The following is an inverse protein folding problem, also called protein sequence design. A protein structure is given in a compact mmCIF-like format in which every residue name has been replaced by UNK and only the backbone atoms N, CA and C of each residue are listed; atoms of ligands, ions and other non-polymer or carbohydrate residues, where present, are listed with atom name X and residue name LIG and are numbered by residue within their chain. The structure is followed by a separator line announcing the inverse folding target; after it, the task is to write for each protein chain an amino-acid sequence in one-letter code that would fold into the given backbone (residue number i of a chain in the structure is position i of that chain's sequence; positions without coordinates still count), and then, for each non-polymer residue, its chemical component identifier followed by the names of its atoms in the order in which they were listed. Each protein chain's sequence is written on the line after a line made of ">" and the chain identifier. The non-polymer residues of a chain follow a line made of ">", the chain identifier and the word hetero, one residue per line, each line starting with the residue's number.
data_IF_582566627389
#
_entry.id   IF_582566627389
#
_cell.length_a   1.000
_cell.length_b   1.000
_cell.length_c   1.000
_cell.angle_alpha   90.00
_cell.angle_beta   90.00
_cell.angle_gamma   90.00
#
_symmetry.space_group_name_H-M   'P 1'
#
loop_
_entity.id
_entity.type
_entity.pdbx_description
1 polymer ?
#
# COMPACT_ATOMS: atom_id res chain seq x y z
N UNK A 1 102.50 13.88 -37.72
CA UNK A 1 101.12 13.43 -37.25
C UNK A 1 101.42 12.33 -35.96
N UNK A 2 100.91 13.07 -35.08
CA UNK A 2 100.80 12.23 -33.73
C UNK A 2 99.26 11.88 -33.55
N UNK A 3 98.77 10.57 -33.55
CA UNK A 3 97.38 10.45 -32.23
C UNK A 3 97.76 9.83 -31.12
N UNK A 4 97.36 10.79 -30.38
CA UNK A 4 96.94 10.33 -28.96
C UNK A 4 95.83 9.53 -29.01
N UNK A 5 95.72 8.39 -28.40
CA UNK A 5 94.37 7.62 -28.38
C UNK A 5 93.89 7.77 -26.66
N UNK A 6 92.73 8.48 -26.25
CA UNK A 6 92.45 8.92 -24.89
C UNK A 6 91.57 7.80 -24.61
N UNK A 7 92.49 6.74 -23.30
CA UNK A 7 91.35 5.78 -22.32
C UNK A 7 90.22 6.29 -21.91
N UNK A 8 89.00 5.62 -22.01
CA UNK A 8 88.09 5.89 -21.51
C UNK A 8 87.90 5.50 -19.87
N UNK A 9 87.57 7.21 -19.13
CA UNK A 9 87.80 6.84 -17.71
C UNK A 9 86.59 5.88 -16.76
N UNK A 10 86.52 5.19 -15.60
CA UNK A 10 86.36 4.15 -15.40
C UNK A 10 84.99 4.18 -14.74
N UNK A 11 84.70 5.38 -14.30
CA UNK A 11 83.44 5.88 -13.86
C UNK A 11 82.01 5.79 -14.52
N UNK A 12 82.10 5.32 -15.74
CA UNK A 12 80.50 4.79 -16.19
C UNK A 12 80.20 3.12 -16.29
N UNK A 13 81.00 2.76 -15.80
CA UNK A 13 80.34 1.65 -14.93
C UNK A 13 79.56 0.82 -13.99
N UNK A 14 79.34 2.17 -12.95
CA UNK A 14 79.09 2.11 -11.68
C UNK A 14 77.47 2.02 -11.86
N UNK A 15 76.66 2.55 -13.01
CA UNK A 15 75.85 2.76 -13.54
C UNK A 15 74.76 1.98 -13.51
N UNK A 16 75.43 0.80 -14.35
CA UNK A 16 74.62 -0.51 -14.95
C UNK A 16 74.35 -1.28 -14.23
N UNK A 17 74.77 -1.68 -12.97
CA UNK A 17 74.84 -2.39 -11.86
C UNK A 17 73.86 -2.43 -11.22
N UNK A 18 73.35 -1.08 -11.25
CA UNK A 18 72.06 -0.66 -10.38
C UNK A 18 70.43 -1.91 -10.95
N UNK A 19 71.13 -1.24 -12.39
CA UNK A 19 69.37 -2.45 -13.26
C UNK A 19 69.55 -3.86 -13.46
N UNK A 20 70.73 -4.51 -12.41
CA UNK A 20 70.78 -6.15 -12.74
C UNK A 20 69.87 -6.62 -11.57
N UNK A 21 69.39 -5.76 -10.64
CA UNK A 21 68.46 -6.13 -9.21
C UNK A 21 66.87 -6.44 -10.06
N UNK A 22 66.49 -5.81 -11.09
CA UNK A 22 65.14 -6.25 -11.77
C UNK A 22 65.68 -7.82 -12.68
N UNK A 23 65.26 -8.71 -11.36
CA UNK A 23 65.16 -10.45 -11.57
C UNK A 23 64.15 -10.14 -13.04
N UNK A 24 64.70 -10.39 -14.27
CA UNK A 24 63.83 -10.73 -15.15
C UNK A 24 63.08 -11.81 -15.19
N UNK A 25 61.57 -11.32 -14.54
CA UNK A 25 60.68 -12.40 -14.58
C UNK A 25 60.79 -13.37 -15.63
N UNK A 26 60.45 -14.32 -15.62
CA UNK A 26 60.51 -15.21 -16.85
C UNK A 26 59.36 -15.51 -17.63
N UNK A 27 59.31 -15.29 -18.84
CA UNK A 27 57.66 -15.99 -19.48
C UNK A 27 56.59 -16.31 -18.90
N UNK A 28 56.81 -17.72 -18.06
CA UNK A 28 55.81 -18.34 -17.27
C UNK A 28 55.15 -17.40 -16.11
N UNK A 29 55.85 -16.96 -15.25
CA UNK A 29 55.47 -15.90 -14.07
C UNK A 29 54.76 -14.66 -14.78
N UNK A 30 54.60 -14.40 -16.15
CA UNK A 30 54.01 -13.13 -16.95
C UNK A 30 52.53 -13.88 -17.32
N UNK A 31 53.03 -15.23 -17.50
CA UNK A 31 51.82 -15.41 -18.18
C UNK A 31 50.75 -16.22 -17.06
N UNK A 32 51.50 -16.34 -15.56
CA UNK A 32 50.27 -17.02 -14.38
C UNK A 32 49.87 -15.66 -13.84
N UNK A 33 50.53 -14.15 -14.04
CA UNK A 33 50.23 -12.80 -13.59
C UNK A 33 48.41 -12.63 -14.58
N UNK A 34 49.27 -13.13 -15.70
CA UNK A 34 47.66 -12.57 -16.60
C UNK A 34 46.23 -13.62 -16.48
N UNK A 35 46.72 -14.88 -16.10
CA UNK A 35 45.49 -15.84 -16.08
C UNK A 35 45.08 -15.15 -14.60
N UNK A 36 45.27 -14.93 -13.70
CA UNK A 36 45.27 -14.32 -11.94
C UNK A 36 44.49 -12.82 -12.33
N UNK A 37 45.08 -12.09 -13.17
CA UNK A 37 44.02 -10.83 -13.10
C UNK A 37 42.66 -11.09 -13.97
N UNK A 38 42.65 -11.94 -15.11
CA UNK A 38 41.59 -12.47 -16.25
C UNK A 38 40.57 -13.37 -14.87
N UNK A 39 41.08 -14.09 -13.95
CA UNK A 39 40.16 -14.71 -13.15
C UNK A 39 39.44 -13.58 -11.85
N UNK A 40 40.52 -12.44 -11.59
CA UNK A 40 39.80 -11.82 -11.04
C UNK A 40 39.20 -10.45 -11.71
N UNK A 41 39.50 -10.69 -12.77
CA UNK A 41 38.09 -9.74 -13.48
C UNK A 41 37.13 -10.45 -14.02
N UNK A 42 37.10 -11.84 -13.84
CA UNK A 42 35.91 -12.19 -14.15
C UNK A 42 34.85 -12.71 -12.94
N UNK A 43 35.29 -12.77 -11.59
CA UNK A 43 35.16 -12.82 -10.11
C UNK A 43 34.30 -11.47 -10.34
N UNK A 44 35.13 -10.79 -10.41
CA UNK A 44 34.03 -9.12 -10.17
C UNK A 44 33.21 -8.87 -11.28
N UNK A 45 32.97 -9.37 -12.29
CA UNK A 45 31.91 -9.34 -13.56
C UNK A 45 30.83 -10.31 -12.62
N UNK A 46 31.24 -11.57 -12.35
CA UNK A 46 29.91 -12.27 -11.84
C UNK A 46 29.40 -11.56 -10.54
N UNK A 47 30.15 -10.75 -9.25
CA UNK A 47 29.58 -10.36 -8.34
C UNK A 47 28.51 -9.13 -8.82
N UNK A 48 29.21 -8.60 -9.85
CA UNK A 48 28.23 -7.33 -10.42
C UNK A 48 27.48 -7.75 -10.90
N UNK A 49 26.92 -8.96 -11.91
CA UNK A 49 25.69 -9.45 -12.62
C UNK A 49 24.77 -9.77 -11.67
N UNK A 50 25.38 -10.69 -10.51
CA UNK A 50 24.78 -11.33 -9.31
C UNK A 50 24.03 -9.64 -8.15
N UNK A 51 24.68 -8.86 -7.97
CA UNK A 51 24.36 -7.54 -7.48
C UNK A 51 23.07 -7.02 -8.36
N UNK A 52 23.21 -6.94 -9.70
CA UNK A 52 22.17 -6.37 -10.53
C UNK A 52 21.03 -6.88 -10.72
N UNK A 53 21.20 -8.46 -10.66
CA UNK A 53 19.81 -9.24 -10.50
C UNK A 53 18.59 -9.33 -8.87
N UNK A 54 19.95 -9.17 -8.23
CA UNK A 54 19.31 -9.53 -6.82
C UNK A 54 18.44 -7.94 -6.78
N UNK A 55 19.00 -6.48 -7.17
CA UNK A 55 18.66 -5.53 -6.62
C UNK A 55 17.61 -5.23 -7.71
N UNK A 56 17.75 -5.84 -9.17
CA UNK A 56 16.56 -6.23 -10.19
C UNK A 56 15.03 -6.44 -9.77
N UNK A 57 15.24 -7.72 -8.75
CA UNK A 57 14.67 -8.57 -8.62
C UNK A 57 13.80 -7.83 -7.25
N UNK A 58 14.31 -7.29 -6.56
CA UNK A 58 13.95 -6.63 -5.46
C UNK A 58 12.89 -5.66 -5.51
N UNK A 59 13.33 -4.65 -6.82
CA UNK A 59 12.79 -3.53 -7.46
C UNK A 59 11.60 -3.63 -8.21
N UNK A 60 11.73 -4.96 -8.64
CA UNK A 60 10.57 -5.08 -9.35
C UNK A 60 9.43 -6.18 -8.41
N UNK A 61 9.77 -6.58 -7.17
CA UNK A 61 8.80 -7.41 -6.34
C UNK A 61 8.03 -6.17 -5.32
N UNK A 62 8.96 -5.03 -5.60
CA UNK A 62 8.51 -3.72 -4.68
C UNK A 62 7.71 -3.07 -5.94
N UNK A 63 7.71 -2.72 -6.83
CA UNK A 63 6.93 -2.05 -8.08
C UNK A 63 5.65 -2.91 -8.16
N UNK A 64 5.51 -4.40 -8.09
CA UNK A 64 4.54 -5.40 -8.34
C UNK A 64 3.82 -4.89 -6.73
N UNK A 65 4.27 -4.92 -5.75
CA UNK A 65 3.37 -4.85 -4.56
C UNK A 65 2.94 -3.34 -4.66
N UNK A 66 3.24 -2.32 -5.02
CA UNK A 66 2.85 -0.86 -5.06
C UNK A 66 1.80 -0.80 -6.16
N UNK A 67 1.68 -1.52 -7.14
CA UNK A 67 0.98 -1.82 -8.19
C UNK A 67 -0.91 -2.42 -7.76
N UNK A 68 -0.25 -3.87 -7.07
CA UNK A 68 -1.27 -4.27 -6.08
C UNK A 68 -1.91 -3.57 -5.30
N UNK A 69 -1.24 -2.92 -4.42
CA UNK A 69 -1.78 -1.85 -3.42
C UNK A 69 -2.63 -0.60 -4.11
N UNK A 70 -2.31 -0.32 -4.99
CA UNK A 70 -2.98 0.81 -5.91
C UNK A 70 -4.25 0.25 -6.41
N UNK A 71 -4.28 -0.87 -7.38
CA UNK A 71 -5.12 -1.24 -7.88
C UNK A 71 -6.39 -1.92 -6.78
N UNK A 72 -6.16 -2.64 -5.49
CA UNK A 72 -6.96 -2.56 -4.64
C UNK A 72 -7.63 -1.21 -4.52
N UNK A 73 -6.68 -0.36 -4.10
CA UNK A 73 -6.92 0.92 -3.45
C UNK A 73 -8.03 1.64 -4.70
N UNK A 74 -7.54 1.42 -5.79
CA UNK A 74 -8.88 1.79 -6.57
C UNK A 74 -10.36 1.26 -6.96
N UNK A 75 -9.88 0.00 -6.51
CA UNK A 75 -11.12 -1.06 -6.48
C UNK A 75 -12.17 -0.54 -5.40
N UNK A 76 -11.67 -0.39 -4.20
CA UNK A 76 -12.41 0.33 -3.10
C UNK A 76 -13.14 1.58 -3.78
N UNK A 77 -12.35 2.73 -4.07
CA UNK A 77 -12.63 3.64 -3.90
C UNK A 77 -13.95 3.54 -5.11
N UNK A 78 -13.54 2.72 -6.52
CA UNK A 78 -14.31 2.85 -7.56
C UNK A 78 -15.89 2.33 -6.81
N UNK A 79 -16.16 0.94 -6.18
CA UNK A 79 -17.22 0.39 -5.83
C UNK A 79 -17.78 1.46 -4.20
N UNK A 80 -16.84 2.34 -3.39
CA UNK A 80 -17.78 2.85 -2.65
C UNK A 80 -17.43 3.89 -2.01
N UNK A 81 -16.34 4.68 -3.05
CA UNK A 81 -16.29 6.18 -3.23
C UNK A 81 -17.14 7.03 -2.80
N UNK A 82 -18.80 7.08 -3.80
CA UNK A 82 -19.84 7.70 -3.35
C UNK A 82 -20.76 7.49 -1.58
N UNK A 83 -20.50 6.04 -1.72
CA UNK A 83 -20.85 5.50 0.04
C UNK A 83 -19.85 6.13 0.51
N UNK A 84 -19.00 6.03 0.85
CA UNK A 84 -17.89 6.78 1.81
C UNK A 84 -18.31 8.23 2.45
N UNK A 85 -18.94 8.66 1.52
CA UNK A 85 -19.22 10.54 1.19
C UNK A 85 -20.55 10.57 2.41
N UNK A 86 -21.48 9.53 2.43
CA UNK A 86 -22.51 9.76 2.68
C UNK A 86 -22.55 9.30 4.35
N UNK A 87 -23.88 10.11 5.39
CA UNK A 87 -24.22 10.23 6.50
C UNK A 87 -24.87 8.74 6.58
N UNK A 88 -25.41 8.67 8.17
CA UNK A 88 -26.30 7.67 8.40
C UNK A 88 -27.92 7.75 8.15
N UNK A 89 -28.40 9.11 6.86
CA UNK A 89 -29.95 8.81 6.60
C UNK A 89 -28.78 9.63 4.88
N UNK A 90 -28.49 9.02 4.03
CA UNK A 90 -27.78 8.70 3.01
C UNK A 90 -27.39 10.35 2.29
N UNK A 91 -27.09 11.01 2.69
CA UNK A 91 -26.62 12.62 2.33
C UNK A 91 -25.26 12.52 2.69
N UNK A 92 -24.75 13.59 2.15
CA UNK A 92 -23.04 13.90 2.11
C UNK A 92 -23.05 15.31 3.20
N UNK A 93 -24.29 15.53 3.54
CA UNK A 93 -24.50 16.57 4.53
C UNK A 93 -25.16 16.53 5.62
N UNK A 94 -24.31 16.60 6.96
CA UNK A 94 -24.60 16.65 8.28
C UNK A 94 -26.28 17.48 8.67
N UNK A 95 -27.20 16.68 9.42
CA UNK A 95 -28.40 17.11 9.62
C UNK A 95 -28.01 18.37 10.56
N UNK A 96 -29.25 19.78 10.28
CA UNK A 96 -29.68 19.97 9.51
C UNK A 96 -30.12 20.71 8.72
N UNK A 97 -29.21 20.41 7.10
CA UNK A 97 -29.57 21.30 6.50
C UNK A 97 -31.26 21.73 6.02
N UNK A 98 -31.11 22.95 5.23
CA UNK A 98 -32.41 23.40 4.81
C UNK A 98 -32.71 22.93 3.35
N UNK A 99 -31.85 22.00 2.84
CA UNK A 99 -31.48 21.69 1.67
C UNK A 99 -31.84 19.97 1.96
N UNK A 100 -33.17 19.41 1.82
CA UNK A 100 -33.12 18.37 1.71
C UNK A 100 -32.87 17.73 0.19
N UNK A 101 -31.72 17.30 0.11
CA UNK A 101 -30.93 16.25 -0.97
C UNK A 101 -32.15 15.09 -1.17
N UNK A 102 -33.19 14.89 -2.01
CA UNK A 102 -33.52 13.89 -2.41
C UNK A 102 -32.96 13.09 -3.39
N UNK A 103 -32.28 11.62 -2.89
CA UNK A 103 -31.34 11.34 -3.90
C UNK A 103 -32.11 9.77 -3.49
N UNK A 104 -31.87 8.51 -4.55
CA UNK A 104 -33.23 7.25 -4.60
C UNK A 104 -32.58 7.04 -2.70
N UNK A 105 -31.07 6.44 -2.41
CA UNK A 105 -31.20 6.35 -1.19
C UNK A 105 -31.89 7.03 -0.22
N UNK A 106 -31.41 8.17 -0.17
CA UNK A 106 -32.48 8.96 1.10
C UNK A 106 -33.51 8.94 0.61
N UNK A 107 -34.62 9.00 -0.34
CA UNK A 107 -36.18 8.71 -0.43
C UNK A 107 -36.39 6.90 0.02
N UNK A 108 -35.31 5.90 0.05
CA UNK A 108 -35.42 4.45 0.73
C UNK A 108 -35.76 4.69 2.21
N UNK A 109 -35.06 5.68 2.68
CA UNK A 109 -34.62 5.41 4.41
C UNK A 109 -36.13 6.85 4.98
N UNK A 110 -36.74 7.11 3.77
CA UNK A 110 -37.52 7.79 4.67
C UNK A 110 -38.67 7.17 5.68
N UNK A 111 -39.02 8.01 6.84
CA UNK A 111 -39.86 7.22 7.58
C UNK A 111 -39.22 6.46 8.94
N UNK A 112 -37.55 6.28 8.89
CA UNK A 112 -37.12 5.21 9.46
C UNK A 112 -36.09 5.76 10.37
N UNK A 113 -36.29 6.87 10.65
CA UNK A 113 -34.96 7.41 11.63
C UNK A 113 -36.08 8.73 12.41
N UNK A 114 -36.40 9.12 13.32
CA UNK A 114 -36.17 11.04 13.95
C UNK A 114 -34.72 11.66 13.83
N UNK A 115 -35.45 12.86 14.04
CA UNK A 115 -34.24 14.05 14.34
C UNK A 115 -34.67 14.53 15.60
N UNK A 116 -33.88 13.63 16.86
CA UNK A 116 -34.36 14.62 17.95
C UNK A 116 -32.50 15.28 18.53
N UNK A 117 -32.90 16.16 18.90
CA UNK A 117 -31.54 17.57 19.08
C UNK A 117 -30.63 17.06 18.60
N UNK A 118 -30.58 17.53 16.85
CA UNK A 118 -30.07 17.15 16.18
C UNK A 118 -29.14 15.80 15.82
N UNK A 119 -29.57 14.75 16.39
CA UNK A 119 -29.07 13.82 16.79
C UNK A 119 -30.23 12.57 16.08
N UNK A 120 -29.47 11.54 14.81
CA UNK A 120 -30.29 10.86 14.01
C UNK A 120 -30.92 9.55 14.89
N UNK A 121 -31.80 9.39 15.38
CA UNK A 121 -32.54 7.76 16.40
C UNK A 121 -33.32 7.48 15.17
N UNK A 122 -32.33 6.02 14.94
CA UNK A 122 -33.60 4.98 13.86
C UNK A 122 -34.70 4.78 15.01
N UNK A 123 -35.80 4.64 14.46
CA UNK A 123 -37.32 4.23 14.92
C UNK A 123 -37.33 2.27 15.21
N UNK A 124 -37.89 2.01 16.41
CA UNK A 124 -37.97 0.56 16.09
C UNK A 124 -39.21 -0.03 16.34
N UNK A 125 -39.82 0.25 14.78
CA UNK A 125 -40.97 -0.50 14.75
C UNK A 125 -41.08 -0.80 13.55
N UNK A 126 -42.21 -2.22 13.19
CA UNK A 126 -41.97 -2.96 12.45
C UNK A 126 -41.80 -2.43 11.06
N UNK A 127 -42.54 -1.30 10.73
CA UNK A 127 -42.80 -0.38 9.46
C UNK A 127 -41.25 -0.25 9.11
N UNK A 128 -40.61 0.73 10.53
CA UNK A 128 -39.44 0.81 10.22
C UNK A 128 -38.64 0.18 9.83
N UNK A 129 -38.19 -1.17 10.11
CA UNK A 129 -37.84 -2.53 9.91
C UNK A 129 -38.13 -2.99 8.71
N UNK A 130 -39.12 -2.99 7.85
CA UNK A 130 -39.24 -3.78 6.51
C UNK A 130 -38.94 -2.22 5.96
N UNK A 131 -38.90 -1.04 5.93
CA UNK A 131 -38.01 -0.20 5.00
C UNK A 131 -36.79 -0.10 5.03
N UNK A 132 -36.09 -0.46 6.06
CA UNK A 132 -34.49 -1.10 5.85
C UNK A 132 -34.17 -1.97 5.63
N UNK A 133 -34.97 -3.10 5.66
CA UNK A 133 -34.95 -4.82 4.90
C UNK A 133 -35.03 -3.80 2.93
N UNK A 134 -35.64 -3.15 3.02
CA UNK A 134 -35.92 -3.18 1.39
C UNK A 134 -34.85 -1.78 1.12
N UNK A 135 -34.77 -0.75 1.83
CA UNK A 135 -33.23 -0.57 1.47
C UNK A 135 -32.19 -1.25 1.59
N UNK A 136 -31.74 -1.91 2.47
CA UNK A 136 -30.58 -3.23 2.23
C UNK A 136 -30.53 -3.64 1.26
N UNK A 137 -31.64 -4.11 0.25
CA UNK A 137 -31.81 -5.14 -0.57
C UNK A 137 -31.50 -4.10 -1.95
N UNK A 138 -32.11 -3.05 -1.79
CA UNK A 138 -31.69 -1.79 -2.80
C UNK A 138 -30.54 -1.17 -3.24
N UNK A 139 -30.10 -1.07 -1.95
CA UNK A 139 -28.27 -0.23 -1.40
C UNK A 139 -27.66 -1.39 -0.70
N UNK A 140 -27.46 -2.56 -1.08
CA UNK A 140 -26.48 -3.55 0.11
C UNK A 140 -25.35 -3.54 0.07
N UNK A 141 -24.81 -2.33 -0.78
CA UNK A 141 -23.21 -1.58 0.05
C UNK A 141 -23.41 -0.49 1.10
N UNK A 142 -24.82 -0.08 1.24
CA UNK A 142 -24.44 0.78 2.39
C UNK A 142 -24.69 0.52 3.68
N UNK A 143 -23.63 1.15 4.27
CA UNK A 143 -23.66 0.65 5.75
C UNK A 143 -24.70 0.58 6.95
N UNK A 144 -25.40 1.84 6.69
CA UNK A 144 -26.37 2.10 7.74
C UNK A 144 -27.42 2.15 7.74
N UNK A 145 -27.71 1.31 6.22
CA UNK A 145 -29.58 0.47 6.87
C UNK A 145 -29.04 -0.81 7.32
N UNK A 146 -27.90 -1.85 7.48
CA UNK A 146 -27.32 -2.86 8.05
C UNK A 146 -27.34 -2.76 9.25
N UNK A 147 -26.28 -1.41 9.80
CA UNK A 147 -26.43 -1.05 10.89
C UNK A 147 -27.87 -0.76 11.59
N UNK A 148 -28.72 0.17 11.10
CA UNK A 148 -29.75 0.03 11.56
C UNK A 148 -30.87 -1.29 11.70
N UNK A 149 -31.00 -1.97 11.22
CA UNK A 149 -31.50 -3.57 10.80
C UNK A 149 -30.92 -4.30 12.15
N UNK A 150 -29.47 -4.78 12.49
CA UNK A 150 -28.74 -4.99 13.67
C UNK A 150 -29.50 -4.55 15.48
N UNK A 151 -29.33 -3.01 15.06
CA UNK A 151 -29.96 -2.35 16.25
C UNK A 151 -31.21 -2.36 16.60
N UNK A 152 -31.56 -2.70 15.47
CA UNK A 152 -33.63 -2.64 15.80
C UNK A 152 -33.33 -4.19 16.48
N UNK A 153 -32.93 -5.30 15.41
CA UNK A 153 -33.37 -6.71 15.90
C UNK A 153 -32.08 -6.70 17.34
N UNK A 154 -31.12 -6.56 17.58
CA UNK A 154 -30.72 -6.61 18.92
C UNK A 154 -31.78 -5.97 20.06
N UNK A 155 -32.04 -4.85 19.80
CA UNK A 155 -32.98 -4.28 20.90
C UNK A 155 -34.07 -5.27 20.86
N UNK A 156 -34.43 -6.34 20.24
CA UNK A 156 -35.55 -7.02 20.19
C UNK A 156 -34.93 -8.59 20.37
N UNK A 157 -34.25 -8.52 21.06
CA UNK A 157 -33.25 -10.32 21.24
C UNK A 157 -33.21 -11.30 20.26
N UNK A 158 -32.95 -10.69 19.37
CA UNK A 158 -33.12 -11.24 17.51
C UNK A 158 -32.04 -11.95 17.06
N UNK A 159 -31.67 -12.89 17.27
CA UNK A 159 -30.28 -13.52 17.03
C UNK A 159 -29.62 -13.15 15.44
N UNK A 160 -30.72 -12.77 14.60
CA UNK A 160 -30.25 -12.61 13.38
C UNK A 160 -29.93 -11.07 12.99
N UNK A 161 -29.33 -9.96 14.58
CA UNK A 161 -28.86 -8.87 14.44
C UNK A 161 -27.28 -9.13 13.77
N UNK A 162 -26.86 -10.26 14.44
CA UNK A 162 -25.42 -10.55 14.08
C UNK A 162 -25.22 -10.47 12.58
N UNK A 163 -25.94 -11.17 11.43
CA UNK A 163 -25.36 -11.02 10.42
C UNK A 163 -25.34 -9.41 9.57
N UNK A 164 -26.35 -8.72 9.81
CA UNK A 164 -26.45 -7.46 9.52
C UNK A 164 -25.86 -6.53 10.43
N UNK A 165 -25.12 -6.57 11.25
CA UNK A 165 -23.77 -6.45 12.59
C UNK A 165 -22.61 -6.73 11.47
N UNK A 166 -22.34 -7.89 10.92
CA UNK A 166 -21.04 -8.35 10.74
C UNK A 166 -21.23 -7.22 8.89
N UNK A 167 -22.02 -7.62 8.01
CA UNK A 167 -22.33 -6.79 6.99
C UNK A 167 -22.10 -5.65 7.10
N UNK A 168 -22.75 -4.61 7.88
CA UNK A 168 -22.22 -3.43 8.13
C UNK A 168 -20.40 -3.22 8.51
N UNK A 169 -20.19 -3.88 9.62
CA UNK A 169 -18.68 -3.98 9.66
C UNK A 169 -17.80 -4.09 8.32
N UNK A 170 -18.35 -4.92 7.60
CA UNK A 170 -17.00 -5.17 6.28
C UNK A 170 -17.34 -4.07 5.60
N UNK A 171 -18.65 -3.41 5.55
CA UNK A 171 -18.28 -2.12 4.79
C UNK A 171 -17.89 -0.82 4.85
N UNK A 172 -18.40 -0.94 6.76
CA UNK A 172 -17.17 -0.05 7.64
C UNK A 172 -15.95 0.33 7.02
N UNK A 173 -15.25 -0.93 7.29
CA UNK A 173 -13.78 -1.71 7.33
C UNK A 173 -13.43 -0.96 6.14
N UNK A 174 -14.18 -0.86 4.97
CA UNK A 174 -13.88 -0.58 3.39
C UNK A 174 -13.83 0.48 3.27
N UNK A 175 -15.35 1.43 3.42
CA UNK A 175 -15.56 2.76 3.21
C UNK A 175 -14.55 3.78 4.44
N UNK A 176 -13.83 3.58 5.58
CA UNK A 176 -13.23 4.04 6.62
C UNK A 176 -11.72 4.41 6.28
N UNK A 177 -11.67 3.52 4.64
CA UNK A 177 -10.19 3.41 4.64
C UNK A 177 -10.19 4.44 2.92
N UNK A 178 -11.11 4.98 2.99
CA UNK A 178 -11.66 6.47 2.12
C UNK A 178 -10.96 7.58 2.61
N UNK A 179 -10.25 8.41 1.76
CA UNK A 179 -9.90 9.75 2.47
C UNK A 179 -11.05 10.63 2.43
N UNK A 180 -11.25 11.62 2.98
CA UNK A 180 -12.27 12.37 3.68
C UNK A 180 -13.70 11.57 3.42
N UNK A 181 -13.56 10.45 3.83
CA UNK A 181 -14.75 9.81 4.51
C UNK A 181 -16.05 10.65 5.52
N UNK A 182 -17.38 10.28 5.53
CA UNK A 182 -17.89 10.91 6.57
C UNK A 182 -17.67 10.47 7.98
N UNK A 183 -17.70 11.25 8.58
CA UNK A 183 -17.28 11.06 10.18
C UNK A 183 -18.14 9.72 10.91
N UNK A 184 -19.56 9.51 10.62
CA UNK A 184 -20.33 8.75 11.23
C UNK A 184 -20.13 7.08 10.82
N UNK A 185 -18.95 7.13 9.83
CA UNK A 185 -18.41 5.62 9.42
C UNK A 185 -17.43 5.32 10.49
N UNK A 186 -16.70 5.97 11.17
CA UNK A 186 -15.48 5.67 12.37
C UNK A 186 -16.20 5.57 13.22
N UNK A 187 -17.68 6.27 13.88
CA UNK A 187 -18.70 6.48 14.53
C UNK A 187 -18.97 5.04 14.79
N UNK A 188 -19.60 4.51 13.56
CA UNK A 188 -20.28 3.19 14.34
C UNK A 188 -19.57 1.80 13.47
N UNK A 189 -18.49 2.30 12.91
CA UNK A 189 -16.99 1.08 13.16
C UNK A 189 -16.16 0.73 14.29
N UNK A 190 -16.45 2.40 15.19
CA UNK A 190 -16.09 1.77 16.66
C UNK A 190 -16.83 0.98 17.36
N UNK A 191 -18.20 1.50 17.25
CA UNK A 191 -19.18 0.96 18.28
C UNK A 191 -19.68 -0.70 17.63
N UNK A 192 -19.74 -0.81 16.54
CA UNK A 192 -19.84 -2.40 16.17
C UNK A 192 -18.70 -3.28 16.29
N UNK A 193 -17.36 -2.69 16.62
CA UNK A 193 -16.06 -3.25 17.19
C UNK A 193 -16.09 -3.11 18.53
N UNK A 194 -17.04 -3.12 19.19
CA UNK A 194 -17.33 -3.19 20.97
C UNK A 194 -18.26 -4.29 21.05
N UNK A 195 -19.03 -3.71 20.07
CA UNK A 195 -20.31 -5.20 20.68
C UNK A 195 -20.31 -6.85 19.61
N UNK A 196 -19.53 -6.81 18.80
CA UNK A 196 -19.04 -7.73 18.23
C UNK A 196 -17.94 -8.84 18.88
N UNK A 197 -17.46 -8.24 20.12
CA UNK A 197 -16.22 -8.77 20.55
C UNK A 197 -16.50 -9.82 21.90
#
# INVERSE_FOLDING_TARGET
>A
MILIQKQPTIDGLKHIESLKGLSFMTYSSWVSAFQWVGLIGAICALISFVGIWYCGNKASAEQQRKILVLERSTDILAQFGEIAMLGMHGSEYAIPSVIKVSTPLTQSLEGTYDVLDGRLQYRNTDESLEILLNSARQFPDFPFSHYAIAYILYQRDDASWREHAEKSLEILEKTTTIPNHNPDHDKILAELKSELK
#
